data_IF_849024498881
#
_entry.id   IF_849024498881
#
_cell.length_a   1.000
_cell.length_b   1.000
_cell.length_c   1.000
_cell.angle_alpha   90.00
_cell.angle_beta   90.00
_cell.angle_gamma   90.00
#
_symmetry.space_group_name_H-M   'P 1'
#
loop_
_entity.id
_entity.type
_entity.pdbx_description
1 polymer ?
#
# COMPACT_ATOMS: atom_id res chain seq x y z
N UNK A 1 -1.44 -23.10 -59.05
CA UNK A 1 -2.33 -21.70 -58.33
C UNK A 1 -2.02 -21.80 -56.85
N UNK A 2 -1.95 -22.70 -55.90
CA UNK A 2 -1.81 -22.67 -54.71
C UNK A 2 -0.40 -21.80 -53.72
N UNK A 3 0.42 -21.95 -54.89
CA UNK A 3 1.68 -20.68 -54.37
C UNK A 3 1.43 -19.83 -54.44
N UNK A 4 0.62 -19.22 -55.52
CA UNK A 4 0.51 -17.55 -55.93
C UNK A 4 -0.33 -16.93 -54.64
N UNK A 5 -0.97 -17.97 -54.21
CA UNK A 5 -2.15 -17.66 -53.00
C UNK A 5 -1.74 -17.16 -51.99
N UNK A 6 -0.47 -18.55 -51.19
CA UNK A 6 0.13 -18.36 -50.47
C UNK A 6 1.35 -16.88 -50.20
N UNK A 7 1.46 -17.00 -51.54
CA UNK A 7 2.63 -15.24 -51.27
C UNK A 7 1.62 -14.41 -51.09
N UNK A 8 0.29 -14.49 -51.73
CA UNK A 8 -0.03 -12.59 -51.41
C UNK A 8 -1.09 -12.88 -50.16
N UNK A 9 -0.85 -13.80 -48.93
CA UNK A 9 -1.38 -13.94 -47.91
C UNK A 9 -0.32 -13.63 -47.24
N UNK A 10 1.20 -14.02 -47.44
CA UNK A 10 1.76 -13.84 -46.84
C UNK A 10 2.86 -12.13 -47.07
N UNK A 11 2.50 -11.61 -48.13
CA UNK A 11 2.44 -10.57 -48.56
C UNK A 11 1.28 -9.27 -47.93
N UNK A 12 -0.02 -9.88 -47.43
CA UNK A 12 -0.91 -9.23 -46.90
C UNK A 12 -0.28 -9.42 -45.06
N UNK A 13 -0.12 -10.52 -44.69
CA UNK A 13 0.41 -10.40 -43.43
C UNK A 13 1.39 -10.11 -43.00
N UNK A 14 2.64 -9.26 -44.26
CA UNK A 14 3.71 -8.54 -43.64
C UNK A 14 3.40 -7.07 -43.59
N UNK A 15 2.27 -6.45 -44.30
CA UNK A 15 1.91 -5.53 -44.93
C UNK A 15 0.98 -5.12 -43.29
N UNK A 16 0.19 -6.08 -42.69
CA UNK A 16 -0.59 -5.87 -41.51
C UNK A 16 0.20 -5.73 -40.40
N UNK A 17 1.78 -5.59 -39.94
CA UNK A 17 2.37 -5.67 -39.31
C UNK A 17 2.53 -4.36 -38.39
N UNK A 18 3.17 -3.97 -37.54
CA UNK A 18 2.88 -2.94 -37.04
C UNK A 18 4.39 -2.39 -37.53
N UNK A 19 5.58 -3.09 -37.55
CA UNK A 19 6.53 -2.79 -37.82
C UNK A 19 6.97 -2.37 -39.57
N UNK A 20 5.54 -2.63 -40.75
CA UNK A 20 5.64 -2.68 -41.56
C UNK A 20 6.29 -1.14 -42.44
N UNK A 21 5.90 0.03 -41.39
CA UNK A 21 6.27 1.20 -41.98
C UNK A 21 7.79 1.58 -41.30
N UNK A 22 8.54 0.81 -40.90
CA UNK A 22 9.80 0.72 -40.52
C UNK A 22 11.02 0.06 -41.11
N UNK A 23 12.09 0.98 -41.46
CA UNK A 23 12.86 0.82 -42.35
C UNK A 23 14.02 -0.51 -41.63
N UNK A 24 14.29 0.05 -40.07
CA UNK A 24 15.30 -0.77 -39.65
C UNK A 24 14.65 -1.82 -38.58
N UNK A 25 13.50 -2.03 -37.91
CA UNK A 25 12.96 -2.69 -36.84
C UNK A 25 12.23 -3.84 -37.62
N UNK A 26 12.33 -4.97 -36.99
CA UNK A 26 11.79 -6.24 -36.95
C UNK A 26 11.11 -6.52 -35.70
N UNK A 27 10.12 -6.58 -35.76
CA UNK A 27 8.98 -6.63 -34.65
C UNK A 27 8.43 -8.15 -34.32
N UNK A 28 8.58 -8.61 -33.04
CA UNK A 28 7.64 -10.32 -33.12
C UNK A 28 6.57 -9.82 -32.21
N UNK A 29 5.48 -10.26 -33.23
CA UNK A 29 4.34 -10.28 -32.25
C UNK A 29 3.48 -11.24 -31.45
N UNK A 30 4.72 -12.17 -31.06
CA UNK A 30 4.28 -13.64 -30.76
C UNK A 30 3.69 -13.29 -29.09
N UNK A 31 2.73 -13.64 -28.78
CA UNK A 31 2.32 -14.15 -27.34
C UNK A 31 3.50 -14.97 -26.20
N UNK A 32 3.63 -14.44 -25.70
CA UNK A 32 4.59 -15.03 -24.60
C UNK A 32 3.78 -15.92 -23.55
N UNK A 33 3.41 -16.81 -24.27
CA UNK A 33 2.39 -17.65 -22.92
C UNK A 33 2.88 -17.76 -21.31
N UNK A 34 4.40 -18.14 -21.56
CA UNK A 34 4.71 -18.54 -19.99
C UNK A 34 5.30 -17.63 -19.07
N UNK A 35 5.33 -16.27 -20.14
CA UNK A 35 5.51 -15.15 -19.25
C UNK A 35 3.88 -14.51 -18.73
N UNK A 36 2.99 -14.52 -19.20
CA UNK A 36 2.17 -13.82 -19.39
C UNK A 36 1.33 -14.37 -18.24
N UNK A 37 1.13 -15.99 -18.33
CA UNK A 37 0.31 -16.82 -17.46
C UNK A 37 0.99 -16.45 -16.38
N UNK A 38 1.58 -15.92 -16.17
CA UNK A 38 2.46 -16.62 -14.42
C UNK A 38 2.53 -15.63 -13.99
N UNK A 39 3.07 -14.03 -14.73
CA UNK A 39 3.24 -12.84 -14.13
C UNK A 39 2.47 -12.25 -14.23
N UNK A 40 1.31 -11.96 -15.21
CA UNK A 40 0.42 -10.90 -15.58
C UNK A 40 -1.07 -11.30 -14.80
N UNK A 41 -1.63 -10.43 -14.32
CA UNK A 41 -3.00 -10.53 -14.15
C UNK A 41 -3.68 -11.25 -15.00
N UNK A 42 -5.01 -11.90 -14.87
CA UNK A 42 -5.76 -12.52 -15.58
C UNK A 42 -6.66 -11.12 -16.21
N UNK A 43 -7.29 -10.48 -15.31
CA UNK A 43 -8.40 -9.75 -15.35
C UNK A 43 -8.14 -8.68 -14.28
N UNK A 44 -8.80 -7.92 -14.10
CA UNK A 44 -8.49 -6.30 -12.85
C UNK A 44 -8.76 -6.73 -11.63
N UNK A 45 -8.10 -6.59 -10.87
CA UNK A 45 -8.69 -6.72 -8.96
C UNK A 45 -9.57 -5.67 -8.55
N UNK A 46 -10.56 -6.44 -7.83
CA UNK A 46 -11.27 -5.60 -7.09
C UNK A 46 -10.22 -4.59 -6.29
N UNK A 47 -10.42 -3.37 -6.09
CA UNK A 47 -11.75 -2.40 -6.51
C UNK A 47 -11.57 -1.42 -7.83
N UNK A 48 -10.36 -1.85 -8.72
CA UNK A 48 -10.33 -0.80 -9.83
C UNK A 48 -11.33 -1.10 -10.85
N UNK A 49 -11.79 -0.06 -11.91
CA UNK A 49 -12.59 -0.40 -12.94
C UNK A 49 -11.93 -0.48 -14.45
N UNK A 50 -10.64 0.03 -14.16
CA UNK A 50 -10.19 0.12 -15.65
C UNK A 50 -8.63 -0.67 -15.30
N UNK A 51 -7.95 -1.59 -16.36
CA UNK A 51 -6.67 -1.73 -16.62
C UNK A 51 -5.67 -0.64 -16.18
N UNK A 52 -5.74 0.39 -17.01
CA UNK A 52 -5.24 1.62 -16.87
C UNK A 52 -4.55 1.82 -15.40
N UNK A 53 -5.84 2.35 -14.72
CA UNK A 53 -5.85 3.06 -13.54
C UNK A 53 -5.31 2.19 -12.50
N UNK A 54 -5.22 0.52 -12.59
CA UNK A 54 -4.93 -0.43 -11.83
C UNK A 54 -3.26 -0.74 -12.11
N UNK A 55 -2.69 -0.50 -13.15
CA UNK A 55 -1.21 -0.36 -13.76
C UNK A 55 -0.78 1.03 -13.45
N UNK A 56 -1.43 1.86 -13.08
CA UNK A 56 -0.48 3.08 -12.69
C UNK A 56 -0.43 2.88 -11.48
N UNK A 57 -1.58 2.16 -10.53
CA UNK A 57 -1.33 2.66 -9.08
C UNK A 57 -0.59 1.45 -8.30
N UNK A 58 0.85 0.68 -9.13
CA UNK A 58 1.57 -0.15 -8.86
C UNK A 58 2.96 0.29 -9.57
N UNK A 59 2.57 1.36 -10.08
CA UNK A 59 3.61 1.72 -10.86
C UNK A 59 5.53 2.24 -10.27
N UNK A 60 5.23 2.37 -9.17
CA UNK A 60 5.80 2.90 -7.99
C UNK A 60 6.53 1.26 -6.82
N UNK A 61 8.10 1.31 -6.76
CA UNK A 61 8.32 0.25 -6.18
C UNK A 61 8.43 0.95 -4.66
N UNK A 62 7.64 -0.36 -4.01
CA UNK A 62 7.81 0.17 -2.42
C UNK A 62 9.08 -0.44 -1.87
N UNK A 63 10.44 -0.79 -2.26
CA UNK A 63 11.92 -0.91 -1.54
C UNK A 63 12.32 0.17 -0.94
N UNK A 64 12.72 -0.16 0.46
CA UNK A 64 14.15 0.72 0.65
C UNK A 64 15.58 1.26 -0.16
N UNK A 65 15.81 0.14 -1.00
CA UNK A 65 16.72 0.64 -2.50
C UNK A 65 16.15 1.31 -2.94
N UNK A 66 15.14 1.75 -3.43
CA UNK A 66 14.38 2.56 -4.53
C UNK A 66 13.99 4.47 -3.82
N UNK A 67 13.24 4.26 -2.42
CA UNK A 67 13.07 5.45 -1.81
C UNK A 67 13.84 5.53 -0.80
N UNK A 68 13.97 6.95 -0.24
CA UNK A 68 14.43 7.21 0.75
C UNK A 68 13.41 6.60 1.49
N UNK A 69 14.48 6.75 3.10
CA UNK A 69 14.10 5.84 4.13
C UNK A 69 12.93 6.45 4.90
N UNK A 70 12.84 7.73 4.80
CA UNK A 70 11.28 8.58 5.32
C UNK A 70 10.19 7.96 4.48
N UNK A 71 10.34 8.24 2.78
CA UNK A 71 9.52 7.92 2.57
C UNK A 71 9.31 6.25 2.46
N UNK A 72 9.81 5.66 2.85
CA UNK A 72 10.07 4.29 2.78
C UNK A 72 9.10 3.35 3.56
N UNK A 73 9.38 4.65 5.46
CA UNK A 73 8.68 4.30 6.53
C UNK A 73 7.34 4.61 6.35
N UNK A 74 6.70 5.88 5.36
CA UNK A 74 5.56 6.34 5.72
C UNK A 74 4.67 5.18 4.54
N UNK A 75 5.19 4.72 3.23
CA UNK A 75 4.42 4.39 2.26
C UNK A 75 4.64 2.64 2.85
N UNK A 76 5.01 2.29 4.04
CA UNK A 76 4.49 0.56 4.21
C UNK A 76 4.09 0.47 6.03
N UNK A 77 3.57 1.71 6.18
CA UNK A 77 2.83 2.27 7.85
C UNK A 77 1.55 1.38 7.35
N UNK A 78 1.31 0.78 8.44
CA UNK A 78 -0.34 0.34 8.02
C UNK A 78 -1.29 1.62 9.09
N UNK A 79 -2.26 1.36 7.70
CA UNK A 79 -3.53 2.59 8.27
C UNK A 79 -3.76 2.63 9.59
N UNK A 80 -3.84 0.85 10.54
CA UNK A 80 -4.61 1.04 11.85
C UNK A 80 -3.22 0.33 12.67
N UNK A 81 -2.65 1.71 13.71
CA UNK A 81 -1.65 1.62 14.29
C UNK A 81 -2.34 1.57 15.90
N UNK A 82 -1.80 -0.04 16.35
CA UNK A 82 -2.34 -0.17 17.69
C UNK A 82 -0.98 -0.32 18.62
N UNK A 83 -0.82 0.36 19.96
CA UNK A 83 -0.56 -0.02 21.15
C UNK A 83 -0.52 -1.58 21.57
N UNK A 84 0.79 -2.44 21.97
CA UNK A 84 0.64 -3.45 22.66
C UNK A 84 0.30 -3.17 24.23
N UNK A 85 -0.90 -3.83 24.66
CA UNK A 85 -0.51 -3.73 26.24
C UNK A 85 -1.99 -3.21 26.44
N UNK A 86 -2.51 -2.15 25.54
CA UNK A 86 -3.67 -0.99 25.95
C UNK A 86 -5.15 -1.70 25.27
N UNK A 87 -6.10 -1.49 26.77
CA UNK A 87 -7.43 -1.85 26.05
C UNK A 87 -7.93 -0.71 25.17
N UNK A 88 -8.40 -0.98 24.05
CA UNK A 88 -8.83 -0.13 22.88
C UNK A 88 -10.52 0.21 23.16
N UNK A 89 -10.38 1.60 23.84
CA UNK A 89 -11.87 1.68 24.44
C UNK A 89 -12.76 1.89 22.89
N UNK A 90 -14.33 1.87 22.94
CA UNK A 90 -15.09 1.99 22.15
C UNK A 90 -15.32 3.19 21.69
N UNK A 91 -15.20 3.79 20.06
CA UNK A 91 -15.76 5.12 19.82
C UNK A 91 -17.04 5.44 20.34
N UNK A 92 -16.98 6.91 20.73
CA UNK A 92 -18.30 7.16 21.39
C UNK A 92 -18.64 8.39 20.09
N UNK A 93 -19.57 8.63 19.66
CA UNK A 93 -20.22 9.09 18.41
C UNK A 93 -20.70 10.65 18.45
N UNK A 94 -20.11 11.78 19.50
CA UNK A 94 -20.97 12.95 19.78
C UNK A 94 -20.02 14.02 20.18
N UNK A 95 -20.42 15.27 19.50
CA UNK A 95 -19.31 16.37 19.82
C UNK A 95 -19.23 16.62 21.57
N UNK A 96 -19.85 15.82 22.41
CA UNK A 96 -19.14 15.87 23.81
C UNK A 96 -18.50 14.88 24.40
N UNK A 97 -18.04 14.14 23.41
CA UNK A 97 -17.08 12.91 23.73
C UNK A 97 -15.75 13.39 24.47
N UNK A 98 -15.37 14.70 24.21
CA UNK A 98 -14.25 14.99 24.78
C UNK A 98 -14.08 15.41 26.30
N UNK A 99 -15.48 15.23 26.99
CA UNK A 99 -15.44 15.64 28.35
C UNK A 99 -15.72 14.50 29.17
N UNK A 100 -16.34 13.13 28.35
CA UNK A 100 -15.79 12.47 29.22
C UNK A 100 -14.69 11.52 29.40
N UNK A 101 -14.23 11.71 27.97
CA UNK A 101 -13.02 11.40 28.37
C UNK A 101 -11.95 11.94 29.49
N UNK A 102 -11.94 13.33 29.39
CA UNK A 102 -11.03 13.70 30.93
C UNK A 102 -11.54 12.79 32.17
N UNK A 103 -12.83 13.06 32.22
CA UNK A 103 -13.28 12.43 33.65
C UNK A 103 -12.95 11.10 33.66
N UNK A 104 -13.06 10.25 32.63
CA UNK A 104 -12.55 8.84 32.45
C UNK A 104 -11.19 8.78 32.96
N UNK A 105 -10.20 9.64 32.42
CA UNK A 105 -8.82 10.31 32.47
C UNK A 105 -8.54 10.21 34.40
N UNK A 106 -9.12 11.18 34.88
CA UNK A 106 -9.41 11.16 35.65
C UNK A 106 -9.54 10.64 37.31
N UNK A 107 -10.54 9.65 36.74
CA UNK A 107 -10.66 8.64 37.37
C UNK A 107 -9.51 7.31 37.55
N UNK A 108 -9.07 7.34 36.15
CA UNK A 108 -7.73 6.33 35.70
C UNK A 108 -6.59 7.21 37.07
N UNK A 109 -6.22 8.30 37.38
CA UNK A 109 -5.41 8.83 38.20
C UNK A 109 -5.54 8.60 39.47
N UNK A 110 -6.83 8.64 39.49
CA UNK A 110 -7.08 8.44 41.25
C UNK A 110 -7.30 6.77 41.95
N UNK A 111 -7.40 5.81 40.44
CA UNK A 111 -7.09 4.80 40.79
C UNK A 111 -5.76 3.89 40.50
N UNK A 112 -4.79 4.53 40.27
CA UNK A 112 -3.57 4.28 40.18
C UNK A 112 -2.55 4.75 41.51
N UNK A 113 -2.99 5.18 42.41
CA UNK A 113 -2.61 5.60 43.65
C UNK A 113 -3.21 4.88 44.85
N UNK A 114 -2.93 3.70 45.16
CA UNK A 114 -2.96 2.99 46.51
C UNK A 114 -2.21 1.64 46.87
N UNK A 115 -0.68 1.59 46.72
CA UNK A 115 -0.11 0.62 47.78
C UNK A 115 0.25 -0.40 46.60
N UNK A 116 1.41 -0.73 47.11
CA UNK A 116 2.24 -2.03 48.58
C UNK A 116 3.54 -1.77 48.05
N UNK A 117 4.28 -1.09 49.44
CA UNK A 117 5.56 -1.69 50.15
C UNK A 117 7.02 -1.91 49.35
N UNK A 118 8.15 -1.24 49.39
CA UNK A 118 9.08 -2.03 49.32
C UNK A 118 10.29 -0.78 48.16
N UNK A 119 10.60 0.47 48.20
CA UNK A 119 11.04 1.20 47.86
C UNK A 119 10.67 2.96 48.02
N UNK A 120 11.88 3.41 48.97
CA UNK A 120 11.36 5.01 49.47
C UNK A 120 10.96 5.85 48.08
N UNK A 121 10.43 6.50 48.00
CA UNK A 121 10.06 7.91 46.83
C UNK A 121 10.39 9.22 47.94
N UNK A 122 11.42 9.79 47.57
CA UNK A 122 11.86 10.88 47.88
C UNK A 122 10.98 12.31 47.84
N UNK A 123 10.56 12.90 49.02
CA UNK A 123 9.43 14.40 48.81
C UNK A 123 10.20 15.36 47.88
N UNK A 124 9.85 15.70 47.29
CA UNK A 124 10.72 17.27 46.40
C UNK A 124 10.53 18.36 47.58
N UNK A 125 11.51 18.80 48.37
CA UNK A 125 11.48 19.90 49.22
C UNK A 125 10.60 21.21 48.86
N UNK A 126 9.95 21.78 49.27
CA UNK A 126 9.51 22.90 48.82
C UNK A 126 10.07 23.66 49.14
N UNK A 127 10.99 24.53 48.25
CA UNK A 127 11.65 25.79 47.89
C UNK A 127 11.10 26.89 48.13
N UNK A 128 11.34 27.42 49.37
CA UNK A 128 10.78 28.80 49.84
C UNK A 128 11.78 29.96 49.53
N UNK A 129 11.59 30.70 48.49
CA UNK A 129 11.84 31.94 48.57
C UNK A 129 10.99 32.26 47.09
#
# INVERSE_FOLDING_TARGET
MQCLLNRREREKAAASRADAALKFVVLSEKWDKKAMTKYSTQSVPFPFDSKDTYERSMRQPLGRQYNADSAFRDLTRPAVLKNTGVVIEPIRYTKPVAQKAEEVAAKQVKAKVLTVAGGMFKQPKKRQQ
#
